data_IF_049063490324
#
_entry.id   IF_049063490324
#
_cell.length_a   1.000
_cell.length_b   1.000
_cell.length_c   1.000
_cell.angle_alpha   90.00
_cell.angle_beta   90.00
_cell.angle_gamma   90.00
#
_symmetry.space_group_name_H-M   'P 1'
#
loop_
_entity.id
_entity.type
_entity.pdbx_description
1 polymer ?
#
# COMPACT_ATOMS: atom_id res chain seq x y z
N UNK A 1 -15.71 -11.93 -69.93
CA UNK A 1 -16.13 -12.25 -68.00
C UNK A 1 -14.68 -12.50 -67.74
N UNK A 2 -14.35 -10.76 -66.98
CA UNK A 2 -12.79 -10.95 -66.03
C UNK A 2 -13.30 -10.44 -64.83
N UNK A 3 -13.31 -11.10 -63.99
CA UNK A 3 -13.66 -11.52 -62.30
C UNK A 3 -12.66 -12.67 -61.24
N UNK A 4 -11.97 -12.08 -60.80
CA UNK A 4 -11.48 -13.08 -59.52
C UNK A 4 -9.91 -13.48 -59.67
N UNK A 5 -9.10 -12.56 -59.80
CA UNK A 5 -7.29 -12.72 -59.10
C UNK A 5 -7.26 -11.28 -58.19
N UNK A 6 -7.95 -10.15 -57.99
CA UNK A 6 -7.50 -9.22 -57.27
C UNK A 6 -7.70 -9.84 -55.81
N UNK A 7 -8.56 -10.40 -55.68
CA UNK A 7 -9.55 -10.77 -54.43
C UNK A 7 -8.65 -11.58 -53.50
N UNK A 8 -8.47 -12.92 -54.44
CA UNK A 8 -7.36 -13.72 -53.77
C UNK A 8 -6.21 -13.39 -53.07
N UNK A 9 -5.23 -12.05 -53.76
CA UNK A 9 -4.08 -11.52 -53.54
C UNK A 9 -4.51 -10.73 -52.53
N UNK A 10 -5.72 -10.03 -52.39
CA UNK A 10 -6.15 -9.20 -50.82
C UNK A 10 -6.11 -9.99 -50.06
N UNK A 11 -6.52 -10.98 -50.09
CA UNK A 11 -7.15 -12.27 -48.82
C UNK A 11 -6.00 -12.85 -48.38
N UNK A 12 -4.89 -13.22 -49.20
CA UNK A 12 -3.44 -13.16 -48.79
C UNK A 12 -2.03 -12.37 -48.16
N UNK A 13 -2.47 -10.83 -48.27
CA UNK A 13 -1.81 -9.72 -47.55
C UNK A 13 -2.67 -10.11 -46.29
N UNK A 14 -4.02 -10.03 -46.19
CA UNK A 14 -4.73 -9.29 -45.03
C UNK A 14 -4.26 -10.84 -43.88
N UNK A 15 -4.34 -12.46 -44.40
CA UNK A 15 -3.95 -13.38 -43.71
C UNK A 15 -2.25 -13.64 -43.10
N UNK A 16 -1.39 -12.73 -44.03
CA UNK A 16 -0.18 -12.51 -43.77
C UNK A 16 0.47 -12.04 -42.62
N UNK A 17 -0.71 -10.49 -42.90
CA UNK A 17 -0.83 -9.41 -41.76
C UNK A 17 -1.37 -9.58 -40.44
N UNK A 18 -2.23 -10.53 -40.54
CA UNK A 18 -3.19 -10.82 -39.18
C UNK A 18 -1.51 -12.01 -38.30
N UNK A 19 -1.02 -12.68 -38.97
CA UNK A 19 0.48 -13.56 -38.66
C UNK A 19 0.97 -13.25 -37.94
N UNK A 20 1.61 -11.42 -38.85
CA UNK A 20 2.69 -10.89 -38.28
C UNK A 20 1.93 -10.11 -36.97
N UNK A 21 0.76 -9.71 -37.09
CA UNK A 21 0.43 -8.81 -35.72
C UNK A 21 0.42 -9.91 -34.20
N UNK A 22 0.02 -11.26 -34.89
CA UNK A 22 -0.20 -12.30 -34.08
C UNK A 22 0.83 -13.00 -33.15
N UNK A 23 2.02 -12.62 -33.86
CA UNK A 23 3.24 -12.69 -33.60
C UNK A 23 3.88 -11.68 -32.75
N UNK A 24 3.84 -10.42 -33.16
CA UNK A 24 3.84 -9.40 -32.49
C UNK A 24 3.32 -9.49 -31.34
N UNK A 25 2.15 -9.59 -30.90
CA UNK A 25 1.35 -9.28 -29.78
C UNK A 25 1.59 -10.99 -28.74
N UNK A 26 1.84 -11.87 -29.45
CA UNK A 26 2.11 -13.44 -28.81
C UNK A 26 3.55 -13.09 -28.21
N UNK A 27 4.79 -12.48 -28.60
CA UNK A 27 6.15 -12.35 -28.55
C UNK A 27 6.16 -10.96 -27.21
N UNK A 28 5.02 -10.27 -27.34
CA UNK A 28 4.59 -9.27 -26.16
C UNK A 28 4.09 -9.44 -24.47
N UNK A 29 3.31 -10.79 -25.33
CA UNK A 29 2.41 -11.53 -24.12
C UNK A 29 3.59 -12.70 -23.55
N UNK A 30 4.47 -12.91 -24.28
CA UNK A 30 5.56 -13.58 -23.48
C UNK A 30 6.62 -13.28 -23.21
N UNK A 31 7.00 -11.95 -23.27
CA UNK A 31 7.69 -11.33 -22.86
C UNK A 31 7.35 -10.49 -21.82
N UNK A 32 6.29 -10.53 -21.53
CA UNK A 32 5.38 -9.60 -20.01
C UNK A 32 5.03 -10.35 -19.00
N UNK A 33 5.29 -12.03 -19.41
CA UNK A 33 4.86 -12.92 -18.20
C UNK A 33 6.21 -13.89 -17.40
N UNK A 34 6.87 -13.67 -18.39
CA UNK A 34 8.41 -13.77 -17.75
C UNK A 34 9.22 -12.48 -17.04
N UNK A 35 9.50 -13.05 -15.81
CA UNK A 35 9.57 -13.65 -14.55
C UNK A 35 9.32 -12.79 -13.20
N UNK A 36 8.15 -12.05 -12.73
CA UNK A 36 8.17 -11.43 -11.30
C UNK A 36 8.95 -13.23 -10.84
N UNK A 37 8.21 -13.98 -10.65
CA UNK A 37 8.11 -14.98 -9.67
C UNK A 37 10.42 -15.73 -9.46
N UNK A 38 10.92 -15.28 -10.64
CA UNK A 38 12.37 -15.36 -10.31
C UNK A 38 12.69 -14.23 -9.89
N UNK A 39 12.34 -12.71 -10.18
CA UNK A 39 12.52 -11.77 -9.73
C UNK A 39 12.23 -11.92 -7.79
N UNK A 40 11.28 -12.42 -7.56
CA UNK A 40 10.62 -12.77 -5.82
C UNK A 40 11.33 -13.97 -5.19
N UNK A 41 11.51 -14.75 -6.13
CA UNK A 41 12.17 -15.93 -5.13
C UNK A 41 13.70 -16.02 -4.96
N UNK A 42 14.23 -15.33 -5.80
CA UNK A 42 16.23 -14.84 -5.67
C UNK A 42 16.49 -13.71 -4.32
N UNK A 43 15.21 -12.55 -4.25
CA UNK A 43 15.53 -11.86 -3.61
C UNK A 43 15.21 -12.23 -2.02
N UNK A 44 16.94 -12.31 -1.46
CA UNK A 44 17.11 -12.90 -0.04
C UNK A 44 16.62 -11.83 0.86
N UNK A 45 16.72 -10.26 0.52
CA UNK A 45 16.37 -9.22 1.20
C UNK A 45 14.76 -9.50 1.39
N UNK A 46 14.01 -9.54 0.33
CA UNK A 46 12.68 -9.91 0.28
C UNK A 46 12.09 -10.92 1.53
N UNK A 47 12.57 -12.23 1.32
CA UNK A 47 12.44 -13.43 2.33
C UNK A 47 12.74 -12.91 3.82
N UNK A 48 14.25 -11.63 4.03
CA UNK A 48 14.25 -11.04 5.31
C UNK A 48 13.28 -9.74 5.71
N UNK A 49 12.89 -8.57 4.80
CA UNK A 49 12.23 -8.39 5.48
C UNK A 49 10.33 -9.07 5.68
N UNK A 50 10.22 -9.73 4.97
CA UNK A 50 9.11 -10.60 5.25
C UNK A 50 8.86 -11.77 6.40
N UNK A 51 10.34 -12.01 6.30
CA UNK A 51 10.25 -13.12 7.64
C UNK A 51 9.89 -12.11 9.00
N UNK A 52 10.76 -11.26 9.10
CA UNK A 52 10.44 -10.24 10.22
C UNK A 52 9.16 -9.69 11.00
N UNK A 53 8.30 -9.49 9.74
CA UNK A 53 6.64 -9.32 9.75
C UNK A 53 5.79 -9.84 10.95
N UNK A 54 6.86 -11.07 11.63
CA UNK A 54 5.83 -12.23 12.32
C UNK A 54 5.24 -11.94 13.86
N UNK A 55 6.11 -10.68 14.29
CA UNK A 55 5.36 -10.52 15.97
C UNK A 55 4.33 -8.81 15.22
N UNK A 56 3.84 -8.62 16.49
CA UNK A 56 3.44 -7.43 16.70
C UNK A 56 4.15 -6.41 16.93
N UNK A 57 4.59 -5.53 15.67
CA UNK A 57 5.38 -4.70 15.02
C UNK A 57 5.07 -3.09 16.06
N UNK A 58 5.64 -2.41 16.53
CA UNK A 58 5.38 -0.74 16.92
C UNK A 58 5.54 -0.34 15.83
N UNK A 59 4.92 0.40 15.04
CA UNK A 59 4.63 1.05 13.71
C UNK A 59 4.76 2.58 13.29
N UNK A 60 4.46 3.27 15.04
CA UNK A 60 4.45 4.63 15.11
C UNK A 60 3.35 5.09 16.66
N UNK A 61 3.58 6.42 16.55
CA UNK A 61 2.52 7.21 17.83
C UNK A 61 2.03 8.31 17.36
N UNK A 62 0.61 8.68 18.00
CA UNK A 62 0.61 9.76 17.63
C UNK A 62 0.32 10.36 19.25
N UNK A 63 0.64 11.50 19.27
CA UNK A 63 0.46 12.55 20.57
C UNK A 63 -0.41 13.96 20.15
N UNK A 64 -1.39 14.20 20.97
CA UNK A 64 -1.77 15.29 21.19
C UNK A 64 -1.20 16.83 21.39
N UNK A 65 -0.79 17.86 20.28
CA UNK A 65 0.49 18.67 21.11
C UNK A 65 -0.68 19.90 21.67
N UNK A 66 -1.83 19.95 20.83
CA UNK A 66 -2.92 21.08 21.27
C UNK A 66 -3.70 20.69 20.85
N UNK A 67 -5.37 21.88 21.85
CA UNK A 67 -6.12 21.71 21.21
C UNK A 67 -7.44 22.91 21.66
N UNK A 68 -7.80 23.18 20.78
CA UNK A 68 -8.32 24.60 21.02
C UNK A 68 -9.58 25.12 20.17
N UNK A 69 -10.57 26.15 20.39
CA UNK A 69 -11.71 26.57 19.20
C UNK A 69 -10.75 27.69 18.89
N UNK A 70 -11.28 27.21 16.94
CA UNK A 70 -10.69 28.71 16.59
C UNK A 70 -12.03 29.50 16.13
N UNK A 71 -11.77 30.47 15.37
CA UNK A 71 -12.64 31.44 15.53
C UNK A 71 -13.71 31.40 15.76
N UNK A 72 -14.82 30.13 15.05
CA UNK A 72 -16.01 29.75 14.43
C UNK A 72 -16.31 28.86 15.91
N UNK A 73 -15.90 28.63 16.47
CA UNK A 73 -16.05 27.97 17.78
C UNK A 73 -15.93 26.81 17.60
N UNK A 74 -15.10 26.20 16.44
CA UNK A 74 -14.90 24.45 16.31
C UNK A 74 -13.57 24.28 17.11
N UNK A 75 -13.80 22.32 17.95
CA UNK A 75 -13.07 22.26 18.19
C UNK A 75 -11.59 22.08 17.19
N UNK A 76 -10.39 22.12 17.06
CA UNK A 76 -9.17 22.11 16.37
C UNK A 76 -8.21 21.53 17.45
N UNK A 77 -7.62 19.85 16.99
CA UNK A 77 -6.67 19.45 17.80
C UNK A 77 -4.87 19.91 16.77
N UNK A 78 -3.93 20.07 17.40
CA UNK A 78 -2.39 19.89 16.69
C UNK A 78 -2.41 18.45 17.41
N UNK A 79 -2.04 17.33 16.70
CA UNK A 79 -1.36 15.88 16.52
C UNK A 79 -0.08 16.07 15.96
N UNK A 80 0.53 15.13 17.15
CA UNK A 80 1.95 14.82 16.19
C UNK A 80 1.91 13.75 16.01
N UNK A 81 2.30 13.56 14.74
CA UNK A 81 2.28 11.50 14.45
C UNK A 81 3.88 11.34 13.82
N UNK A 82 4.12 9.98 13.95
CA UNK A 82 5.44 9.73 14.38
C UNK A 82 5.56 8.53 13.54
N UNK A 83 6.21 8.37 12.74
CA UNK A 83 6.76 6.82 12.16
C UNK A 83 7.78 6.17 12.62
N UNK A 84 8.27 4.67 13.19
CA UNK A 84 9.27 4.44 13.50
C UNK A 84 9.85 3.41 12.72
N UNK A 85 10.78 2.61 12.73
CA UNK A 85 11.48 1.72 12.07
C UNK A 85 11.37 0.89 12.28
N UNK A 86 10.77 -0.48 11.77
CA UNK A 86 10.33 -2.15 11.62
C UNK A 86 11.09 -2.51 12.62
N UNK A 87 12.48 -2.16 12.63
CA UNK A 87 13.46 -3.63 13.35
C UNK A 87 13.75 -2.20 14.82
N UNK A 88 13.31 -1.14 14.80
CA UNK A 88 13.79 -0.20 16.03
C UNK A 88 12.69 0.62 16.61
N UNK A 89 11.61 0.43 16.98
CA UNK A 89 10.56 1.29 17.43
C UNK A 89 11.48 2.63 17.82
N UNK A 90 12.70 2.98 18.42
CA UNK A 90 13.30 4.20 18.63
C UNK A 90 14.05 5.08 17.63
N UNK A 91 13.77 3.84 16.64
CA UNK A 91 14.33 5.42 15.36
C UNK A 91 13.31 5.87 14.83
N UNK A 92 13.14 7.12 14.71
CA UNK A 92 12.13 7.96 14.08
C UNK A 92 12.59 7.86 12.58
N UNK A 93 11.83 7.15 11.70
CA UNK A 93 11.96 7.44 10.16
C UNK A 93 10.78 8.98 9.41
N UNK A 94 9.83 9.38 10.04
CA UNK A 94 8.73 10.50 9.62
C UNK A 94 8.47 10.91 11.00
N UNK A 95 8.07 12.07 11.06
CA UNK A 95 7.56 12.99 12.02
C UNK A 95 6.87 14.18 11.54
N UNK A 96 5.34 14.48 11.83
CA UNK A 96 4.53 15.32 11.14
C UNK A 96 3.48 15.90 11.68
N UNK A 97 3.48 17.06 12.14
CA UNK A 97 2.29 17.73 12.67
C UNK A 97 0.93 18.29 11.59
N UNK A 98 -0.51 17.40 12.37
CA UNK A 98 -1.43 17.46 11.28
C UNK A 98 -2.54 18.51 12.06
N UNK A 99 -3.56 19.51 11.55
CA UNK A 99 -4.54 19.77 12.09
C UNK A 99 -5.73 19.34 11.93
N UNK A 100 -6.27 19.17 12.97
CA UNK A 100 -7.84 18.34 12.84
C UNK A 100 -8.89 19.11 12.80
N UNK A 101 -9.84 18.59 12.88
CA UNK A 101 -10.98 19.08 13.51
C UNK A 101 -11.81 18.12 14.40
N UNK A 102 -11.66 18.12 15.43
CA UNK A 102 -12.67 17.47 16.58
C UNK A 102 -11.54 16.83 17.46
N UNK A 103 -11.88 15.83 18.75
CA UNK A 103 -10.68 15.18 19.65
C UNK A 103 -11.08 13.71 18.81
N UNK A 104 -11.90 13.45 18.14
CA UNK A 104 -11.77 11.68 17.58
C UNK A 104 -11.43 11.91 16.31
N UNK A 105 -9.78 11.53 16.47
CA UNK A 105 -8.89 11.64 14.96
C UNK A 105 -9.02 9.98 14.82
N UNK A 106 -9.18 9.90 13.30
CA UNK A 106 -8.89 8.85 12.38
C UNK A 106 -7.93 8.94 11.69
N UNK A 107 -6.74 7.80 11.55
CA UNK A 107 -5.98 7.22 10.90
C UNK A 107 -6.06 6.42 9.65
N UNK A 108 -6.36 6.95 8.58
CA UNK A 108 -6.70 5.81 7.44
C UNK A 108 -5.15 5.10 6.67
N UNK A 109 -5.26 3.70 6.82
CA UNK A 109 -4.14 3.01 6.22
C UNK A 109 -4.80 1.85 5.25
N UNK A 110 -3.75 1.99 4.60
CA UNK A 110 -3.94 0.53 3.05
C UNK A 110 -3.22 -0.59 3.83
N UNK A 111 -3.77 -1.70 4.39
CA UNK A 111 -3.32 -3.01 4.24
C UNK A 111 -3.02 -4.02 2.97
N UNK A 112 -2.03 -4.24 2.98
CA UNK A 112 -1.91 -5.28 1.97
C UNK A 112 -1.58 -6.95 2.75
N UNK A 113 -2.34 -8.13 2.71
CA UNK A 113 -2.28 -9.25 3.39
C UNK A 113 -1.89 -9.96 1.90
N UNK A 114 -1.05 -11.03 2.87
CA UNK A 114 0.09 -12.14 1.46
C UNK A 114 -0.32 -13.63 2.11
N UNK A 115 -0.23 -14.40 0.92
CA UNK A 115 -0.88 -15.56 1.45
C UNK A 115 0.19 -16.18 1.98
N UNK A 116 -0.10 -17.58 2.54
CA UNK A 116 0.53 -18.35 3.86
C UNK A 116 2.02 -18.88 2.74
N UNK A 117 1.42 -19.19 1.81
CA UNK A 117 2.57 -20.35 0.48
C UNK A 117 4.03 -18.76 0.24
N UNK A 118 3.45 -17.36 0.76
CA UNK A 118 4.35 -16.36 0.42
C UNK A 118 5.21 -16.20 1.58
N UNK A 119 5.02 -16.69 2.98
CA UNK A 119 5.93 -16.77 3.98
C UNK A 119 6.23 -17.99 4.68
N UNK A 120 7.63 -18.40 4.20
CA UNK A 120 8.08 -19.16 4.69
C UNK A 120 8.27 -20.27 5.88
N UNK A 121 7.49 -19.00 7.08
CA UNK A 121 6.89 -20.23 7.98
C UNK A 121 5.73 -20.38 8.34
N UNK A 122 5.02 -20.29 7.65
CA UNK A 122 3.13 -20.67 7.65
C UNK A 122 2.82 -19.10 9.02
N UNK A 123 3.21 -18.19 9.29
CA UNK A 123 2.67 -16.97 9.85
C UNK A 123 1.77 -16.51 8.52
N UNK A 124 0.79 -15.70 8.85
CA UNK A 124 0.23 -14.80 8.05
C UNK A 124 0.95 -13.25 8.03
N UNK A 125 1.14 -12.53 6.63
CA UNK A 125 2.18 -11.40 6.71
C UNK A 125 1.05 -10.13 6.20
N UNK A 126 1.59 -9.17 6.80
CA UNK A 126 0.56 -7.76 6.42
C UNK A 126 1.56 -6.71 6.24
N UNK A 127 1.51 -5.93 4.98
CA UNK A 127 2.04 -4.49 5.10
C UNK A 127 1.23 -3.85 4.93
N UNK A 128 1.23 -2.78 5.77
CA UNK A 128 0.39 -1.32 5.41
C UNK A 128 1.00 0.21 4.57
N UNK A 129 0.19 1.32 4.08
CA UNK A 129 0.56 2.13 4.21
C UNK A 129 -0.31 3.06 4.52
N UNK A 130 0.37 4.11 5.51
CA UNK A 130 -0.97 5.54 5.92
C UNK A 130 -1.06 6.13 5.13
N UNK A 131 -2.31 6.56 5.13
CA UNK A 131 -2.84 7.43 3.49
C UNK A 131 -3.04 9.16 4.44
N UNK A 132 -3.78 9.18 5.17
CA UNK A 132 -4.11 10.20 5.81
C UNK A 132 -4.67 10.00 6.96
N UNK A 133 -4.63 11.44 7.36
CA UNK A 133 -5.52 11.49 8.85
C UNK A 133 -6.71 12.68 9.01
N UNK A 134 -7.99 12.55 9.58
CA UNK A 134 -9.14 13.54 9.58
C UNK A 134 -9.84 13.51 10.90
N UNK A 135 -10.87 14.65 11.04
CA UNK A 135 -11.24 14.25 12.18
C UNK A 135 -12.62 13.72 12.34
N UNK A 136 -13.33 13.31 13.22
CA UNK A 136 -15.09 12.77 12.72
C UNK A 136 -16.05 13.56 12.72
N UNK A 137 -15.84 15.23 12.03
CA UNK A 137 -16.37 15.70 11.04
C UNK A 137 -16.21 15.92 9.74
N UNK A 138 -15.01 15.53 9.76
CA UNK A 138 -14.25 15.49 8.03
C UNK A 138 -14.60 14.64 7.19
N UNK A 139 -14.45 14.71 6.19
CA UNK A 139 -15.04 13.44 5.35
C UNK A 139 -13.38 12.70 4.80
N UNK A 140 -13.29 11.78 5.17
CA UNK A 140 -11.88 10.76 4.11
C UNK A 140 -11.30 11.76 3.34
N UNK A 141 -12.63 11.89 2.18
CA UNK A 141 -11.79 12.83 0.79
C UNK A 141 -10.81 14.06 1.28
N UNK A 142 -11.48 14.61 2.06
CA UNK A 142 -10.93 15.98 3.04
C UNK A 142 -9.69 16.08 4.01
N UNK A 143 -9.50 14.51 4.37
CA UNK A 143 -8.34 14.48 5.40
C UNK A 143 -7.04 15.09 4.55
N UNK A 144 -5.91 15.10 5.51
CA UNK A 144 -4.75 15.39 5.48
C UNK A 144 -4.19 14.30 5.36
N UNK A 145 -2.70 14.20 4.02
CA UNK A 145 -2.75 12.78 3.53
C UNK A 145 -1.38 12.99 4.22
N UNK A 146 -1.03 11.56 5.20
CA UNK A 146 0.04 11.05 5.95
C UNK A 146 1.00 11.03 4.88
N UNK A 147 0.95 10.35 3.50
CA UNK A 147 1.92 9.85 2.87
C UNK A 147 1.21 10.73 1.52
N UNK A 148 2.13 11.22 0.80
CA UNK A 148 1.58 11.58 -0.63
C UNK A 148 2.16 10.40 -1.89
N UNK A 149 0.87 10.36 -2.08
CA UNK A 149 1.00 9.10 -3.75
C UNK A 149 2.25 9.77 -4.49
N UNK A 150 2.93 8.85 -4.73
CA UNK A 150 4.53 9.36 -5.43
C UNK A 150 5.79 9.31 -4.97
N UNK A 151 5.65 9.91 -3.53
CA UNK A 151 6.30 9.55 -2.34
C UNK A 151 6.70 8.63 -1.69
N UNK A 152 7.19 7.36 -2.38
CA UNK A 152 7.47 6.26 -1.18
C UNK A 152 8.46 5.99 -0.14
N UNK A 153 7.43 6.19 1.13
CA UNK A 153 8.19 6.22 2.04
C UNK A 153 9.52 5.62 2.40
N UNK A 154 10.88 5.85 2.58
CA UNK A 154 12.23 4.95 3.02
C UNK A 154 11.30 3.29 3.58
N UNK A 155 10.28 3.44 4.30
CA UNK A 155 9.69 2.26 4.51
C UNK A 155 9.50 0.88 4.02
N UNK A 156 8.87 1.48 2.86
CA UNK A 156 8.61 0.50 1.50
C UNK A 156 9.52 0.66 0.36
N UNK A 157 10.62 1.44 0.41
CA UNK A 157 11.51 1.31 -0.29
C UNK A 157 11.79 0.06 -0.65
N UNK A 158 12.69 -0.89 0.10
CA UNK A 158 12.94 -1.52 0.45
C UNK A 158 11.93 -2.86 0.13
N UNK A 159 10.38 -2.88 -0.06
CA UNK A 159 9.80 -3.76 -0.45
C UNK A 159 9.45 -3.49 -1.95
N UNK A 160 8.78 -2.20 -2.62
CA UNK A 160 8.70 -1.61 -3.71
C UNK A 160 9.94 -1.80 -4.59
N UNK A 161 11.38 -2.08 -4.41
CA UNK A 161 12.57 -2.05 -4.88
C UNK A 161 12.66 -3.61 -5.14
N UNK A 162 12.69 -4.18 -4.40
CA UNK A 162 12.36 -6.05 -4.01
C UNK A 162 11.65 -6.32 -5.18
N UNK A 163 10.45 -5.81 -5.32
CA UNK A 163 9.23 -6.25 -6.36
C UNK A 163 9.87 -5.77 -7.20
N UNK A 164 10.80 -5.00 -8.24
CA UNK A 164 11.07 -5.38 -9.56
C UNK A 164 10.22 -4.46 -10.15
N UNK A 165 8.89 -3.48 -9.62
CA UNK A 165 8.08 -2.55 -10.43
C UNK A 165 9.27 -1.36 -10.81
N UNK A 166 9.15 -1.43 -12.44
CA UNK A 166 10.08 -0.82 -13.01
C UNK A 166 9.68 0.60 -12.68
N UNK A 167 7.81 1.10 -12.54
CA UNK A 167 7.18 2.24 -12.16
C UNK A 167 6.77 1.75 -10.49
N UNK A 168 7.40 2.68 -9.62
CA UNK A 168 6.71 2.65 -8.39
C UNK A 168 5.02 2.84 -7.98
N UNK A 169 4.86 4.10 -9.16
CA UNK A 169 3.40 4.52 -8.95
C UNK A 169 2.25 3.68 -9.66
N UNK A 170 2.97 2.73 -10.41
CA UNK A 170 1.54 1.77 -11.30
C UNK A 170 1.28 0.77 -9.97
N UNK A 171 2.61 0.77 -8.52
CA UNK A 171 2.11 -0.71 -7.47
C UNK A 171 1.08 0.11 -7.08
N UNK A 172 0.65 1.02 -6.58
CA UNK A 172 0.14 1.77 -5.78
C UNK A 172 -1.62 2.05 -6.59
N UNK A 173 -1.25 2.31 -7.65
CA UNK A 173 -2.53 2.52 -8.37
C UNK A 173 -3.12 1.27 -8.76
N UNK A 174 -1.75 0.24 -9.27
CA UNK A 174 -2.48 -0.96 -9.33
C UNK A 174 -2.98 -1.56 -8.30
N UNK A 175 -3.01 -1.60 -7.20
CA UNK A 175 -3.13 -2.10 -5.54
C UNK A 175 -4.39 -1.84 -5.61
N UNK A 176 -4.96 -0.82 -6.00
CA UNK A 176 -6.84 -0.16 -5.67
C UNK A 176 -7.41 -0.92 -6.89
N UNK A 177 -6.55 -1.48 -8.04
CA UNK A 177 -7.41 -1.81 -9.17
C UNK A 177 -7.28 -3.53 -8.98
N UNK A 178 -6.32 -4.29 -8.35
CA UNK A 178 -6.13 -5.18 -8.37
C UNK A 178 -7.03 -5.71 -7.10
N UNK A 179 -6.97 -4.85 -5.96
CA UNK A 179 -8.43 -5.38 -4.61
C UNK A 179 -9.47 -5.73 -4.94
N UNK A 180 -10.09 -5.57 -6.65
CA UNK A 180 -11.14 -6.07 -7.02
C UNK A 180 -11.20 -7.24 -7.79
N UNK A 181 -9.76 -8.05 -8.16
CA UNK A 181 -9.72 -8.93 -8.76
C UNK A 181 -8.71 -9.98 -7.62
N UNK A 182 -9.57 -10.81 -7.28
CA UNK A 182 -8.78 -11.96 -6.25
C UNK A 182 -8.00 -12.94 -6.90
N UNK A 183 -8.76 -12.96 -8.37
CA UNK A 183 -7.35 -13.94 -9.13
C UNK A 183 -6.09 -13.30 -9.27
N UNK A 184 -6.05 -12.25 -9.39
CA UNK A 184 -5.01 -11.96 -10.19
C UNK A 184 -4.22 -11.50 -8.89
N UNK A 185 -5.06 -11.07 -7.96
CA UNK A 185 -4.15 -10.92 -6.19
C UNK A 185 -3.41 -12.30 -5.95
N UNK A 186 -4.07 -13.17 -6.09
CA UNK A 186 -3.10 -14.59 -5.48
C UNK A 186 -1.83 -15.19 -6.62
N UNK A 187 -1.89 -14.75 -8.19
CA UNK A 187 -1.07 -14.72 -8.77
C UNK A 187 0.33 -13.94 -8.42
N UNK A 188 -0.27 -12.76 -7.62
CA UNK A 188 1.02 -12.06 -6.72
C UNK A 188 1.08 -12.27 -5.34
N UNK A 189 0.60 -13.52 -4.89
CA UNK A 189 1.23 -14.29 -3.63
C UNK A 189 0.09 -13.06 -2.35
N UNK A 190 -0.72 -12.17 -3.03
CA UNK A 190 -1.71 -11.21 -2.16
C UNK A 190 -2.78 -11.93 -1.86
N UNK A 191 -3.25 -11.85 -0.66
CA UNK A 191 -4.47 -12.78 -0.41
C UNK A 191 -5.59 -11.56 -0.16
N UNK A 192 -5.42 -10.58 0.28
CA UNK A 192 -6.21 -9.43 0.15
C UNK A 192 -5.83 -7.79 0.20
N UNK A 193 -6.14 -6.52 -0.51
CA UNK A 193 -5.90 -5.31 -0.13
C UNK A 193 -6.65 -4.58 0.47
N UNK A 194 -7.07 -4.22 1.65
CA UNK A 194 -8.49 -3.78 2.12
C UNK A 194 -7.70 -2.29 2.38
N UNK A 195 -8.73 -1.34 3.39
CA UNK A 195 -8.86 -0.12 4.25
C UNK A 195 -9.10 -0.30 5.59
N UNK A 196 -8.06 0.01 6.12
CA UNK A 196 -8.33 0.38 7.88
C UNK A 196 -8.24 1.33 7.87
N UNK A 197 -9.64 1.91 8.83
CA UNK A 197 -9.44 3.60 9.25
C UNK A 197 -9.63 2.67 11.19
N UNK A 198 -8.78 3.26 12.05
CA UNK A 198 -8.60 3.42 13.32
C UNK A 198 -9.12 4.64 13.77
N UNK A 199 -9.85 4.93 14.84
CA UNK A 199 -9.97 6.32 15.52
C UNK A 199 -9.96 6.23 17.29
N UNK A 200 -9.66 6.83 17.51
CA UNK A 200 -9.47 7.50 18.89
C UNK A 200 -9.95 8.69 19.44
N UNK A 201 -10.47 9.34 20.53
CA UNK A 201 -10.30 10.18 20.72
C UNK A 201 -9.39 10.54 22.04
N UNK A 202 -8.40 11.73 21.46
CA UNK A 202 -7.27 11.66 22.23
C UNK A 202 -6.87 13.06 23.15
N UNK A 203 -6.30 12.39 24.10
CA UNK A 203 -6.15 13.34 25.30
C UNK A 203 -5.19 13.97 25.53
N UNK A 204 -4.65 14.61 26.07
CA UNK A 204 -3.71 15.37 26.29
C UNK A 204 -2.75 14.72 27.30
N UNK A 205 -1.18 14.72 27.21
CA UNK A 205 -0.40 13.94 27.78
C UNK A 205 -0.64 12.38 28.07
N UNK A 206 -1.63 11.94 26.70
CA UNK A 206 -1.19 10.35 26.16
C UNK A 206 -0.64 10.00 25.25
N UNK A 207 -0.09 8.87 24.96
CA UNK A 207 0.70 8.74 23.74
C UNK A 207 -0.45 7.39 22.94
N UNK A 208 -0.33 7.38 21.90
CA UNK A 208 -1.48 6.64 21.21
C UNK A 208 -0.23 5.46 20.47
N UNK A 209 0.32 4.72 20.74
CA UNK A 209 1.25 3.47 20.25
C UNK A 209 0.23 2.64 18.93
N UNK A 210 0.64 2.89 18.00
CA UNK A 210 0.08 2.18 17.10
C UNK A 210 1.06 1.03 16.70
N UNK A 211 0.61 -0.14 16.79
CA UNK A 211 0.75 -1.52 16.26
C UNK A 211 0.02 -2.22 15.15
N UNK A 212 0.60 -3.08 14.57
CA UNK A 212 0.10 -4.34 13.29
C UNK A 212 0.01 -5.46 14.30
N UNK A 213 -0.83 -6.11 14.05
CA UNK A 213 -0.74 -7.57 13.54
C UNK A 213 -0.05 -7.93 12.37
N UNK A 214 0.01 -9.54 12.66
CA UNK A 214 0.75 -10.30 11.39
C UNK A 214 -0.52 -10.35 10.76
N UNK A 215 -1.96 -10.27 10.99
CA UNK A 215 -3.19 -9.99 9.88
C UNK A 215 -3.56 -8.96 9.27
N UNK A 216 -2.51 -7.47 9.95
CA UNK A 216 -2.75 -6.51 8.95
C UNK A 216 -4.08 -5.65 9.79
N UNK A 217 -3.95 -6.39 10.91
CA UNK A 217 -5.37 -5.16 12.63
C UNK A 217 -4.14 -4.97 12.52
N UNK A 218 -4.56 -3.10 12.14
CA UNK A 218 -3.88 -2.02 13.07
C UNK A 218 -4.88 -1.67 14.36
N UNK A 219 -4.20 -1.21 15.74
CA UNK A 219 -4.59 -0.50 16.66
C UNK A 219 -3.55 0.34 18.06
N UNK A 220 -4.60 1.33 18.20
CA UNK A 220 -3.72 1.88 19.34
C UNK A 220 -3.28 1.16 20.68
N UNK A 221 -2.32 1.29 21.14
CA UNK A 221 -2.14 0.55 22.81
C UNK A 221 -1.65 2.47 23.63
N UNK A 222 -2.59 2.49 24.24
CA UNK A 222 -2.46 3.95 25.09
C UNK A 222 -1.88 4.05 26.20
N UNK A 223 -0.57 4.27 26.34
CA UNK A 223 0.28 5.16 27.29
C UNK A 223 0.47 6.41 28.15
N UNK A 224 0.63 6.47 29.23
CA UNK A 224 0.93 7.91 29.83
C UNK A 224 2.29 8.24 29.22
N UNK A 225 3.48 7.51 29.13
CA UNK A 225 4.89 8.29 28.77
C UNK A 225 5.48 7.38 27.74
N UNK A 226 6.15 8.19 26.91
CA UNK A 226 6.82 7.66 25.70
C UNK A 226 8.44 8.11 25.76
#
# INVERSE_FOLDING_TARGET
>A
MAKSSKGKWIGTLMALAALVTASIIGISFYHSTASIHQLLTENHQLNKAVHNLTQEEQIGYAMLQSQSRNDLGELESVVRFVQTAADNPKTIVSEQLFTVRGDIIHFDALIVKFTNEYVKDGTERALYLWRRIYGETTTPANGEAIEIPGTAPERYYTITESLHLKNRDIFWEAIWDLANDTTRLNDYGVQAVFGNAIYTRMQAGKVYLFKISATGQIYPEIVDTY
#
